data_IF_530475892343
#
_entry.id   IF_530475892343
#
_cell.length_a   1.000
_cell.length_b   1.000
_cell.length_c   1.000
_cell.angle_alpha   90.00
_cell.angle_beta   90.00
_cell.angle_gamma   90.00
#
_symmetry.space_group_name_H-M   'P 1'
#
loop_
_entity.id
_entity.type
_entity.pdbx_description
1 polymer ?
#
# COMPACT_ATOMS: atom_id res chain seq x y z
N UNK A 1 5.94 3.52 32.02
CA UNK A 1 6.20 4.17 31.31
C UNK A 1 6.32 4.18 29.76
N UNK A 2 7.41 3.33 29.88
CA UNK A 2 8.02 3.13 28.11
C UNK A 2 7.06 2.49 27.32
N UNK A 3 6.42 1.74 27.97
CA UNK A 3 5.42 0.42 27.00
C UNK A 3 4.07 1.17 26.64
N UNK A 4 3.74 2.09 27.96
CA UNK A 4 2.90 3.37 26.97
C UNK A 4 3.11 4.05 25.73
N UNK A 5 4.19 4.46 25.62
CA UNK A 5 4.96 5.53 24.38
C UNK A 5 4.89 4.70 23.59
N UNK A 6 5.13 3.09 23.62
CA UNK A 6 5.30 2.17 22.18
C UNK A 6 3.83 2.41 22.04
N UNK A 7 3.05 2.16 22.55
CA UNK A 7 1.73 1.93 21.71
C UNK A 7 1.09 3.49 21.26
N UNK A 8 1.47 4.36 22.06
CA UNK A 8 0.53 5.59 21.13
C UNK A 8 1.70 5.92 20.13
N UNK A 9 3.03 5.72 19.81
CA UNK A 9 3.71 6.12 18.86
C UNK A 9 3.31 5.02 17.79
N UNK A 10 3.25 3.38 18.01
CA UNK A 10 2.36 2.81 16.92
C UNK A 10 1.40 3.24 16.45
N UNK A 11 -0.14 3.73 17.17
CA UNK A 11 -0.88 3.91 16.84
C UNK A 11 -0.88 5.52 16.24
N UNK A 12 -0.10 6.34 16.41
CA UNK A 12 0.31 7.62 15.48
C UNK A 12 1.18 7.07 14.10
N UNK A 13 1.40 6.25 14.15
CA UNK A 13 2.36 5.41 12.83
C UNK A 13 1.29 5.35 12.12
N UNK A 14 0.31 4.34 12.68
CA UNK A 14 -0.69 3.74 12.02
C UNK A 14 -1.54 4.69 11.29
N UNK A 15 -2.02 5.55 12.44
CA UNK A 15 -2.90 6.96 11.89
C UNK A 15 -2.16 7.76 10.84
N UNK A 16 -0.57 7.99 10.93
CA UNK A 16 -0.70 8.59 9.68
C UNK A 16 -0.08 7.69 8.21
N UNK A 17 0.01 6.67 8.08
CA UNK A 17 -0.33 5.61 7.10
C UNK A 17 -1.61 5.98 6.39
N UNK A 18 -2.46 5.73 7.50
CA UNK A 18 -3.74 5.50 7.21
C UNK A 18 -4.34 7.27 6.19
N UNK A 19 -3.82 8.40 6.11
CA UNK A 19 -3.79 9.46 5.73
C UNK A 19 -2.75 9.60 4.14
N UNK A 20 -1.81 8.64 4.91
CA UNK A 20 -0.39 9.20 3.34
C UNK A 20 -1.37 8.11 2.34
N UNK A 21 -2.21 7.34 2.36
CA UNK A 21 -3.36 6.43 1.16
C UNK A 21 -4.05 7.41 0.97
N UNK A 22 -4.71 8.45 1.58
CA UNK A 22 -5.44 9.48 0.49
C UNK A 22 -4.96 10.42 -0.27
N UNK A 23 -3.41 10.92 0.42
CA UNK A 23 -2.67 11.45 -0.20
C UNK A 23 -1.65 11.29 -2.23
N UNK A 24 -1.75 10.10 -1.94
CA UNK A 24 -1.19 9.45 -2.85
C UNK A 24 -1.69 9.08 -4.08
N UNK A 25 -1.29 9.55 -5.09
CA UNK A 25 -0.01 10.13 -5.63
C UNK A 25 -0.42 11.90 -5.45
N UNK A 26 0.87 12.22 -5.12
CA UNK A 26 1.08 13.29 -4.62
C UNK A 26 1.77 14.44 -6.25
N UNK A 27 2.87 13.79 -6.78
CA UNK A 27 2.79 13.92 -7.86
C UNK A 27 4.63 14.15 -8.08
N UNK A 28 4.88 13.59 -6.42
CA UNK A 28 6.52 13.69 -6.39
C UNK A 28 6.61 12.20 -5.29
N UNK A 29 5.92 11.70 -5.73
CA UNK A 29 5.79 10.09 -5.07
C UNK A 29 6.83 9.30 -5.69
N UNK A 30 7.89 8.45 -5.24
CA UNK A 30 8.61 7.63 -6.17
C UNK A 30 8.57 6.20 -5.47
N UNK A 31 7.90 5.83 -4.40
CA UNK A 31 7.43 4.67 -3.70
C UNK A 31 5.82 5.12 -3.11
N UNK A 32 5.16 3.76 -3.04
CA UNK A 32 4.18 3.99 -2.02
C UNK A 32 4.18 3.47 -0.98
N UNK A 33 4.25 4.86 0.05
CA UNK A 33 4.42 4.45 1.68
C UNK A 33 3.34 3.23 2.13
N UNK A 34 2.24 3.07 1.66
CA UNK A 34 1.26 2.20 1.82
C UNK A 34 1.52 0.69 1.48
N UNK A 35 1.61 0.95 -0.14
CA UNK A 35 1.71 -0.51 -0.47
C UNK A 35 3.36 -1.38 0.06
N UNK A 36 4.56 -0.33 0.30
CA UNK A 36 5.61 -0.42 0.96
C UNK A 36 5.71 -1.30 2.22
N UNK A 37 4.51 -0.43 3.17
CA UNK A 37 4.33 -1.56 4.66
C UNK A 37 3.71 -2.85 4.52
N UNK A 38 2.83 -2.50 2.74
CA UNK A 38 1.85 -4.05 3.19
C UNK A 38 3.19 -5.01 2.47
N UNK A 39 4.07 -4.89 1.61
CA UNK A 39 4.88 -5.62 0.85
C UNK A 39 6.21 -6.15 1.80
N UNK A 40 6.48 -4.98 2.90
CA UNK A 40 7.06 -5.74 4.02
C UNK A 40 6.47 -6.54 4.97
N UNK A 41 5.33 -6.33 5.32
CA UNK A 41 4.62 -6.86 6.19
C UNK A 41 4.46 -8.67 6.17
N UNK A 42 4.25 -8.51 4.89
CA UNK A 42 3.84 -9.85 3.94
C UNK A 42 4.99 -11.07 3.98
N UNK A 43 6.39 -10.12 4.30
CA UNK A 43 7.68 -11.29 4.58
C UNK A 43 7.71 -10.76 6.21
N UNK A 44 6.89 -10.61 6.85
CA UNK A 44 7.23 -10.27 8.29
C UNK A 44 6.15 -11.74 9.23
N UNK A 45 5.18 -11.48 8.72
CA UNK A 45 3.83 -12.69 9.21
C UNK A 45 3.27 -13.64 8.49
N UNK A 46 3.16 -14.82 8.82
CA UNK A 46 2.18 -16.16 7.83
C UNK A 46 0.92 -15.71 7.37
N UNK A 47 1.31 -16.36 6.07
CA UNK A 47 -0.11 -15.41 5.06
C UNK A 47 -1.57 -15.74 5.87
N UNK A 48 -2.05 -15.97 7.16
CA UNK A 48 -3.33 -16.12 7.66
C UNK A 48 -3.17 -15.04 8.47
N UNK A 49 -2.43 -14.89 9.41
CA UNK A 49 -1.86 -13.31 9.79
C UNK A 49 -1.90 -12.15 8.71
N UNK A 50 -0.82 -12.27 8.24
CA UNK A 50 -1.63 -11.21 6.80
C UNK A 50 -2.18 -10.98 6.27
N UNK A 51 -3.06 -11.92 5.85
CA UNK A 51 -4.57 -11.73 5.14
C UNK A 51 -5.74 -10.86 6.47
N UNK A 52 -5.47 -11.33 7.47
CA UNK A 52 -6.41 -10.67 8.42
C UNK A 52 -5.57 -9.24 9.03
N UNK A 53 -4.08 -9.18 8.61
CA UNK A 53 -3.85 -7.66 8.99
C UNK A 53 -4.13 -6.87 8.13
N UNK A 54 -3.99 -7.11 6.75
CA UNK A 54 -4.24 -6.62 5.63
C UNK A 54 -5.88 -6.18 5.52
N UNK A 55 -6.66 -6.76 5.98
CA UNK A 55 -7.98 -5.87 6.22
C UNK A 55 -8.48 -4.70 6.95
N UNK A 56 -7.64 -4.62 7.89
CA UNK A 56 -7.67 -3.51 9.00
C UNK A 56 -6.79 -2.49 8.49
N UNK A 57 -5.96 -2.94 8.01
CA UNK A 57 -4.55 -1.80 7.47
C UNK A 57 -5.08 -1.24 6.32
N UNK A 58 -5.30 -1.79 4.92
CA UNK A 58 -6.01 -1.79 3.92
C UNK A 58 -7.27 -1.90 3.16
N UNK A 59 -8.19 -1.34 4.05
CA UNK A 59 -9.57 -1.97 4.01
C UNK A 59 -10.53 -1.39 2.54
N UNK A 60 -9.77 -0.90 1.34
CA UNK A 60 -9.81 0.11 0.34
C UNK A 60 -9.30 -1.09 -0.72
N UNK A 61 -8.64 -2.41 -0.35
CA UNK A 61 -8.39 -3.26 -1.29
C UNK A 61 -9.71 -4.20 -2.01
N UNK A 62 -10.03 -3.47 -3.41
CA UNK A 62 -11.41 -4.26 -3.82
C UNK A 62 -11.33 -5.78 -4.16
N UNK A 63 -12.45 -6.20 -3.71
CA UNK A 63 -12.57 -7.75 -4.02
C UNK A 63 -13.30 -8.04 -5.29
N UNK A 64 -12.51 -9.89 -5.84
CA UNK A 64 -12.83 -9.88 -7.17
C UNK A 64 -14.63 -9.54 -7.39
N UNK A 65 -14.55 -9.13 -8.46
CA UNK A 65 -15.88 -8.29 -9.16
C UNK A 65 -16.27 -7.08 -8.60
N UNK A 66 -15.55 -6.03 -7.78
CA UNK A 66 -15.67 -4.79 -7.68
C UNK A 66 -15.44 -3.68 -8.44
N UNK A 67 -16.06 -2.95 -8.65
CA UNK A 67 -15.86 -1.93 -9.64
C UNK A 67 -15.02 -0.53 -9.14
N UNK A 68 -14.75 -0.56 -8.15
CA UNK A 68 -14.41 0.59 -7.35
C UNK A 68 -13.21 0.77 -7.61
N UNK A 69 -13.19 2.41 -8.17
CA UNK A 69 -12.05 3.15 -8.71
C UNK A 69 -10.85 2.95 -6.87
N UNK A 70 -9.84 2.26 -7.42
CA UNK A 70 -8.95 2.27 -6.23
C UNK A 70 -8.01 2.15 -7.05
N UNK A 71 -6.77 3.17 -6.30
CA UNK A 71 -5.16 3.48 -6.87
C UNK A 71 -5.64 3.67 -8.26
N UNK A 72 -5.75 4.90 -8.44
CA UNK A 72 -5.88 5.79 -10.07
C UNK A 72 -4.02 5.18 -10.30
N UNK A 73 -3.73 5.04 -11.48
CA UNK A 73 -2.74 5.23 -12.54
C UNK A 73 -1.93 6.37 -12.02
N UNK A 74 -1.03 7.12 -11.60
CA UNK A 74 0.20 8.35 -12.15
C UNK A 74 0.23 8.28 -12.97
N UNK A 75 -0.03 9.32 -13.97
CA UNK A 75 -0.02 10.31 -15.16
C UNK A 75 0.93 10.97 -15.52
N UNK A 76 1.80 11.15 -15.85
CA UNK A 76 3.28 11.95 -15.94
C UNK A 76 2.64 13.20 -16.49
N UNK A 77 2.37 14.37 -16.81
CA UNK A 77 1.78 14.96 -17.70
C UNK A 77 2.94 15.66 -18.72
N UNK A 78 3.98 15.35 -18.37
CA UNK A 78 5.22 15.62 -19.32
C UNK A 78 6.51 14.51 -19.48
N UNK A 79 6.07 13.45 -19.27
CA UNK A 79 6.98 12.23 -19.72
C UNK A 79 8.84 12.80 -19.99
N UNK A 80 9.02 13.88 -20.85
CA UNK A 80 10.23 14.17 -21.07
C UNK A 80 10.77 14.98 -20.33
N UNK A 81 10.33 15.71 -19.30
CA UNK A 81 10.85 16.55 -18.61
C UNK A 81 10.85 15.16 -16.92
N UNK A 82 12.41 15.41 -16.74
CA UNK A 82 12.78 14.25 -15.98
C UNK A 82 12.27 14.38 -14.38
N UNK A 83 12.10 15.48 -13.87
CA UNK A 83 11.53 15.37 -12.62
C UNK A 83 10.19 14.54 -12.61
N UNK A 84 9.34 14.78 -14.11
CA UNK A 84 7.94 14.11 -13.86
C UNK A 84 8.08 13.11 -14.38
N UNK A 85 8.95 12.12 -14.99
CA UNK A 85 9.28 10.97 -15.26
C UNK A 85 8.98 9.97 -14.39
N UNK A 86 9.44 10.47 -13.25
CA UNK A 86 9.40 9.43 -11.89
C UNK A 86 7.98 8.48 -11.46
N UNK A 87 6.87 9.25 -11.81
CA UNK A 87 5.89 8.87 -12.08
C UNK A 87 5.42 6.72 -12.40
N UNK A 88 6.56 7.06 -13.32
CA UNK A 88 6.14 5.85 -14.31
C UNK A 88 6.51 4.55 -13.31
N UNK A 89 8.03 5.71 -12.51
CA UNK A 89 8.82 4.05 -11.53
C UNK A 89 7.80 3.95 -10.96
N UNK A 90 7.03 5.02 -9.64
CA UNK A 90 5.77 5.04 -8.64
C UNK A 90 5.28 3.72 -9.14
N UNK A 91 4.16 4.09 -10.53
CA UNK A 91 3.38 2.73 -10.70
C UNK A 91 4.11 1.29 -11.09
N UNK A 92 4.87 1.70 -11.92
CA UNK A 92 6.23 -0.23 -11.66
C UNK A 92 6.36 -0.88 -10.38
N UNK A 93 6.54 0.02 -9.32
CA UNK A 93 6.80 0.01 -7.75
C UNK A 93 5.37 -0.39 -7.40
N UNK A 94 4.64 -0.23 -7.51
CA UNK A 94 2.97 -0.56 -7.26
C UNK A 94 2.58 -1.67 -7.56
N UNK A 95 2.77 -1.94 -8.92
CA UNK A 95 2.54 -3.21 -9.31
C UNK A 95 3.78 -4.25 -8.87
N UNK A 96 5.05 -4.25 -8.84
CA UNK A 96 5.74 -5.19 -8.04
C UNK A 96 5.33 -5.43 -6.62
N UNK A 97 4.82 -4.58 -5.95
CA UNK A 97 4.31 -4.73 -4.69
C UNK A 97 2.79 -5.14 -4.40
N UNK A 98 2.02 -4.85 -5.48
CA UNK A 98 0.68 -5.41 -5.78
C UNK A 98 0.71 -6.88 -5.93
N UNK A 99 1.93 -7.27 -6.52
CA UNK A 99 2.08 -8.87 -6.90
C UNK A 99 2.60 -9.57 -5.62
N UNK A 100 3.65 -8.86 -5.23
CA UNK A 100 3.80 -9.45 -4.03
C UNK A 100 2.75 -9.61 -2.89
N UNK A 101 2.27 -8.53 -2.72
CA UNK A 101 0.70 -8.38 -1.93
C UNK A 101 -0.31 -9.96 -2.18
N UNK A 102 -0.46 -10.02 -3.49
CA UNK A 102 -0.94 -10.86 -3.90
C UNK A 102 -1.07 -12.74 -3.71
N UNK A 103 0.54 -12.93 -3.63
CA UNK A 103 1.22 -13.96 -3.57
C UNK A 103 1.11 -14.36 -2.09
N UNK A 104 1.36 -13.59 -0.97
CA UNK A 104 1.02 -13.57 0.10
C UNK A 104 -0.49 -13.97 0.47
N UNK A 105 -1.53 -14.04 -0.28
CA UNK A 105 -2.74 -14.15 0.17
C UNK A 105 -3.07 -15.51 0.18
N UNK A 106 -3.92 -15.99 1.12
CA UNK A 106 -4.57 -17.42 0.54
C UNK A 106 -5.52 -17.73 -0.26
N UNK A 107 -5.43 -18.69 -1.32
CA UNK A 107 -6.21 -19.07 -2.21
C UNK A 107 -7.19 -18.62 -2.62
N UNK A 108 -8.03 -19.15 -1.92
CA UNK A 108 -10.05 -18.75 -1.35
C UNK A 108 -9.97 -17.59 -1.05
N UNK A 109 -9.27 -15.98 -0.62
CA UNK A 109 -9.09 -14.76 0.07
C UNK A 109 -9.88 -14.13 -1.58
N UNK A 110 -10.44 -13.12 -1.09
CA UNK A 110 -11.79 -12.60 -2.30
C UNK A 110 -11.09 -11.20 -3.08
N UNK A 111 -9.68 -10.95 -2.21
CA UNK A 111 -8.88 -9.90 -2.65
C UNK A 111 -7.74 -10.04 -3.85
N UNK A 112 -8.04 -11.58 -4.42
CA UNK A 112 -7.34 -11.96 -5.02
C UNK A 112 -7.26 -12.47 -6.39
#
# INVERSE_FOLDING_TARGET
>A
MAALRRREYAQLFWRAQKRAAAYEPSGEDFLSPVLGEADVMRRVLTPKEFASWLTTFLPQVPTKGSNAAWLPVAVSPDPSYPKLAHLDGLNLSRAWMLDGILSALPAEDQRR
#
